data_IF_373138331909
#
_entry.id   IF_373138331909
#
_cell.length_a   1.000
_cell.length_b   1.000
_cell.length_c   1.000
_cell.angle_alpha   90.00
_cell.angle_beta   90.00
_cell.angle_gamma   90.00
#
_symmetry.space_group_name_H-M   'P 1'
#
loop_
_entity.id
_entity.type
_entity.pdbx_description
1 polymer ?
#
# COMPACT_ATOMS: atom_id res chain seq x y z
N UNK A 1 7.49 54.25 50.59
CA UNK A 1 5.88 53.64 49.86
C UNK A 1 6.11 53.20 48.54
N UNK A 2 6.00 51.84 48.07
CA UNK A 2 6.12 51.43 46.73
C UNK A 2 5.14 50.61 46.28
N UNK A 3 4.78 50.78 44.88
CA UNK A 3 3.54 49.87 44.46
C UNK A 3 4.05 49.85 42.73
N UNK A 4 4.41 48.86 42.87
CA UNK A 4 4.08 48.51 41.19
C UNK A 4 3.18 47.26 40.85
N UNK A 5 3.08 47.38 39.62
CA UNK A 5 1.71 46.52 39.23
C UNK A 5 2.18 44.88 39.68
N UNK A 6 1.67 44.02 40.33
CA UNK A 6 2.13 42.43 40.16
C UNK A 6 1.45 41.59 38.88
N UNK A 7 2.48 41.54 38.07
CA UNK A 7 2.26 41.11 36.99
C UNK A 7 1.53 39.12 37.37
N UNK A 8 0.90 38.98 36.56
CA UNK A 8 -0.68 37.69 36.62
C UNK A 8 0.15 36.77 36.23
N UNK A 9 0.91 35.73 36.77
CA UNK A 9 1.03 34.68 36.48
C UNK A 9 0.06 33.74 35.28
N UNK A 10 0.52 33.56 34.37
CA UNK A 10 -0.26 32.96 33.12
C UNK A 10 -0.16 31.06 33.73
N UNK A 11 -1.29 30.82 34.61
CA UNK A 11 -1.88 29.21 35.29
C UNK A 11 -1.10 28.32 33.69
N UNK A 12 -0.58 27.73 33.72
CA UNK A 12 0.07 26.41 32.32
C UNK A 12 -1.01 25.22 32.61
N UNK A 13 -2.64 25.35 32.50
CA UNK A 13 -3.34 24.22 32.64
C UNK A 13 -4.60 24.72 31.80
N UNK A 14 -4.77 23.45 31.28
CA UNK A 14 -5.77 23.24 30.14
C UNK A 14 -7.15 23.67 31.28
N UNK A 15 -8.29 24.66 30.67
CA UNK A 15 -9.70 24.88 31.38
C UNK A 15 -9.69 23.71 31.78
N UNK A 16 -10.46 23.46 33.04
CA UNK A 16 -11.04 22.67 33.35
C UNK A 16 -12.68 22.79 32.86
N UNK A 17 -12.77 21.94 32.37
CA UNK A 17 -14.22 22.62 31.24
C UNK A 17 -14.04 21.34 29.78
N UNK A 18 -13.89 20.03 30.49
CA UNK A 18 -14.84 18.82 29.70
C UNK A 18 -15.04 17.77 30.45
N UNK A 19 -16.46 17.98 31.37
CA UNK A 19 -16.75 17.23 32.08
C UNK A 19 -17.89 16.12 31.59
N UNK A 20 -17.64 15.74 30.48
CA UNK A 20 -18.30 14.53 29.93
C UNK A 20 -17.86 13.25 30.54
N UNK A 21 -16.74 12.79 30.90
CA UNK A 21 -16.17 11.94 31.03
C UNK A 21 -17.34 11.20 32.54
N UNK A 22 -17.81 11.39 33.17
CA UNK A 22 -18.69 10.92 34.33
C UNK A 22 -20.08 10.81 33.68
N UNK A 23 -20.11 9.21 33.34
CA UNK A 23 -21.00 8.31 33.28
C UNK A 23 -21.76 7.92 34.70
N UNK A 24 -22.84 9.16 35.31
CA UNK A 24 -23.36 8.20 36.88
C UNK A 24 -24.33 7.11 36.24
N UNK A 25 -23.83 6.46 36.91
CA UNK A 25 -24.71 5.03 36.88
C UNK A 25 -26.53 4.73 36.36
N UNK A 26 -26.84 3.86 35.26
CA UNK A 26 -28.22 3.68 35.27
C UNK A 26 -27.99 2.27 34.88
N UNK A 27 -28.70 0.79 35.53
CA UNK A 27 -28.80 -0.04 35.29
C UNK A 27 -29.65 -0.78 34.33
N UNK A 28 -29.39 -0.25 32.97
CA UNK A 28 -31.02 -0.61 31.88
C UNK A 28 -29.84 0.10 30.43
N UNK A 29 -28.84 -0.61 30.14
CA UNK A 29 -28.22 -0.55 28.95
C UNK A 29 -28.82 -0.77 27.62
N UNK A 30 -29.14 0.21 26.65
CA UNK A 30 -29.62 0.15 25.30
C UNK A 30 -29.23 0.37 24.56
N UNK A 31 -29.32 -0.44 23.11
CA UNK A 31 -28.53 -0.44 21.98
C UNK A 31 -27.66 1.17 21.98
N UNK A 32 -28.06 2.38 22.16
CA UNK A 32 -27.76 3.34 22.00
C UNK A 32 -26.40 3.39 23.54
N UNK A 33 -26.45 2.86 24.11
CA UNK A 33 -25.23 2.55 25.04
C UNK A 33 -24.34 1.52 24.29
N UNK A 34 -24.07 1.18 23.27
CA UNK A 34 -23.15 0.47 22.41
C UNK A 34 -22.19 1.79 22.18
N UNK A 35 -22.64 2.52 21.75
CA UNK A 35 -21.59 3.95 21.75
C UNK A 35 -20.51 4.04 22.27
N UNK A 36 -20.53 3.16 23.36
CA UNK A 36 -19.49 2.74 24.07
C UNK A 36 -18.31 2.13 23.77
N UNK A 37 -18.19 2.13 22.65
CA UNK A 37 -17.35 1.12 21.44
C UNK A 37 -16.44 2.26 21.76
N UNK A 38 -14.89 1.39 21.84
CA UNK A 38 -13.55 1.56 21.65
C UNK A 38 -13.61 2.16 19.79
N UNK A 39 -13.58 3.37 20.14
CA UNK A 39 -13.43 4.75 18.49
C UNK A 39 -13.76 5.73 18.74
N UNK A 40 -13.24 6.62 18.34
CA UNK A 40 -13.97 8.27 18.38
C UNK A 40 -15.46 8.20 18.51
N UNK A 41 -16.07 9.02 18.96
CA UNK A 41 -17.80 9.40 19.34
C UNK A 41 -17.82 9.27 17.29
N UNK A 42 -19.49 8.69 17.19
CA UNK A 42 -19.69 8.65 16.24
C UNK A 42 -20.12 10.70 15.57
N UNK A 43 -19.81 11.00 14.84
CA UNK A 43 -19.25 12.20 13.95
C UNK A 43 -18.07 13.36 14.52
N UNK A 44 -17.41 12.41 15.25
CA UNK A 44 -16.00 12.99 15.90
C UNK A 44 -15.16 13.62 14.58
N UNK A 45 -15.08 14.79 13.86
CA UNK A 45 -14.10 14.62 12.86
C UNK A 45 -12.66 15.53 13.17
N UNK A 46 -12.50 15.15 14.59
CA UNK A 46 -10.93 15.49 14.93
C UNK A 46 -10.29 14.88 14.35
N UNK A 47 -10.78 13.26 13.95
CA UNK A 47 -9.34 12.46 13.08
C UNK A 47 -9.05 12.87 11.74
N UNK A 48 -10.38 13.84 11.33
CA UNK A 48 -10.31 13.69 9.95
C UNK A 48 -9.66 15.38 10.08
N UNK A 49 -9.52 16.33 10.95
CA UNK A 49 -8.79 17.21 10.80
C UNK A 49 -7.32 17.32 11.79
N UNK A 50 -7.46 16.54 12.15
CA UNK A 50 -6.51 16.29 13.31
C UNK A 50 -5.59 14.78 13.43
N UNK A 51 -5.94 14.38 12.65
CA UNK A 51 -5.67 13.02 13.26
C UNK A 51 -5.07 12.27 12.02
N UNK A 52 -4.70 11.19 11.86
CA UNK A 52 -3.67 10.41 10.82
C UNK A 52 -4.29 10.44 9.46
N UNK A 53 -5.59 10.97 9.20
CA UNK A 53 -5.96 10.97 8.03
C UNK A 53 -6.08 12.72 7.74
N UNK A 54 -5.74 13.90 8.66
CA UNK A 54 -5.89 15.01 8.36
C UNK A 54 -4.82 15.64 7.64
N UNK A 55 -3.58 15.12 7.39
CA UNK A 55 -2.21 15.16 6.55
C UNK A 55 -2.63 14.37 5.03
N UNK A 56 -3.74 14.77 4.36
CA UNK A 56 -3.47 14.52 3.23
C UNK A 56 -2.06 14.20 2.05
N UNK A 57 -2.08 13.32 1.40
CA UNK A 57 -0.61 13.12 1.38
C UNK A 57 -0.53 13.98 -0.02
N UNK A 58 1.03 15.18 -0.38
CA UNK A 58 0.74 15.81 -1.17
C UNK A 58 0.59 14.91 -2.50
N UNK A 59 -0.56 15.82 -3.38
CA UNK A 59 -0.62 15.20 -4.70
C UNK A 59 0.62 14.91 -5.11
N UNK A 60 1.74 15.36 -4.72
CA UNK A 60 3.01 14.64 -5.57
C UNK A 60 2.99 13.02 -5.44
N UNK A 61 2.73 12.81 -4.20
CA UNK A 61 2.89 11.32 -3.71
C UNK A 61 1.80 10.54 -4.01
N UNK A 62 0.36 10.82 -4.15
CA UNK A 62 -0.57 10.43 -4.75
C UNK A 62 -0.55 10.11 -6.11
N UNK A 63 -0.16 10.91 -7.03
CA UNK A 63 0.13 10.92 -8.46
C UNK A 63 0.75 9.46 -9.45
N UNK A 64 1.47 8.91 -8.43
CA UNK A 64 1.80 7.61 -8.88
C UNK A 64 0.78 6.50 -8.43
N UNK A 65 -0.33 6.36 -7.22
CA UNK A 65 -0.90 5.19 -6.43
C UNK A 65 -1.70 5.36 -7.41
N UNK A 66 -2.05 6.17 -8.00
CA UNK A 66 -4.04 5.60 -8.20
C UNK A 66 -4.15 4.74 -9.82
N UNK A 67 -2.69 4.51 -10.07
CA UNK A 67 -2.38 3.71 -11.61
C UNK A 67 -1.85 2.04 -10.82
N UNK A 68 -1.35 2.57 -9.73
CA UNK A 68 -0.58 1.01 -9.22
C UNK A 68 -1.54 -0.22 -8.44
N UNK A 69 -2.06 -1.31 -9.12
CA UNK A 69 -3.08 -2.34 -8.81
C UNK A 69 -2.10 -2.95 -8.53
N UNK A 70 -2.37 -3.81 -6.78
CA UNK A 70 -1.64 -4.52 -6.49
C UNK A 70 -1.40 -5.41 -6.17
N UNK A 71 -1.89 -6.62 -7.74
CA UNK A 71 -1.96 -7.83 -8.35
C UNK A 71 -0.59 -7.99 -8.07
N UNK A 72 0.02 -7.37 -8.61
CA UNK A 72 1.58 -7.92 -8.77
C UNK A 72 2.34 -7.95 -7.93
N UNK A 73 3.55 -8.22 -7.50
CA UNK A 73 4.38 -8.42 -6.57
C UNK A 73 5.31 -7.15 -6.92
N UNK A 74 5.48 -6.88 -8.11
CA UNK A 74 6.34 -5.82 -8.62
C UNK A 74 5.19 -4.20 -8.57
N UNK A 75 4.03 -4.50 -8.28
CA UNK A 75 3.54 -3.39 -8.12
C UNK A 75 3.04 -2.94 -6.26
N UNK A 76 3.60 -4.06 -5.94
CA UNK A 76 3.62 -3.85 -4.40
C UNK A 76 4.79 -3.44 -3.62
N UNK A 77 6.24 -3.68 -4.57
CA UNK A 77 7.57 -3.28 -4.55
C UNK A 77 7.40 -1.88 -4.93
N UNK A 78 7.14 -1.20 -5.74
CA UNK A 78 6.68 0.24 -6.07
C UNK A 78 6.23 0.73 -4.89
N UNK A 79 4.73 -0.08 -4.50
CA UNK A 79 3.84 1.60 -3.42
C UNK A 79 5.02 1.34 -2.11
N UNK A 80 6.02 0.02 -1.60
CA UNK A 80 6.19 -0.04 -0.91
C UNK A 80 7.49 0.93 -0.77
N UNK A 81 8.13 1.46 -2.15
CA UNK A 81 8.64 2.22 -2.06
C UNK A 81 8.44 3.73 -1.90
N UNK A 82 7.39 3.59 -2.28
CA UNK A 82 6.83 5.02 -2.11
C UNK A 82 6.17 5.83 -0.85
N UNK A 83 5.78 4.64 0.04
CA UNK A 83 5.77 4.58 1.50
C UNK A 83 7.21 4.74 2.00
N UNK A 84 8.52 4.01 1.82
CA UNK A 84 9.86 4.36 2.28
C UNK A 84 9.86 5.67 2.15
N UNK A 85 9.73 6.41 0.73
CA UNK A 85 9.97 7.83 0.70
C UNK A 85 9.02 9.15 1.57
N UNK A 86 8.08 8.28 1.56
CA UNK A 86 7.12 9.25 2.46
C UNK A 86 7.68 9.77 3.92
N UNK A 87 7.85 8.10 4.65
CA UNK A 87 8.09 8.16 5.82
C UNK A 87 9.74 8.57 5.94
N UNK A 88 10.59 8.41 5.02
CA UNK A 88 11.91 9.64 5.01
C UNK A 88 11.54 10.91 4.72
N UNK A 89 11.23 11.21 4.04
CA UNK A 89 10.18 12.60 4.44
C UNK A 89 9.86 13.64 5.50
N UNK A 90 8.69 12.39 6.16
CA UNK A 90 8.12 12.85 7.19
C UNK A 90 9.57 12.58 8.17
N UNK A 91 9.88 12.27 8.20
CA UNK A 91 11.37 12.03 9.51
C UNK A 91 12.27 12.92 9.29
N UNK A 92 12.43 13.19 8.12
CA UNK A 92 13.34 14.84 8.32
C UNK A 92 12.89 15.85 9.09
N UNK A 93 11.54 16.16 9.09
CA UNK A 93 11.13 16.89 10.38
C UNK A 93 11.64 16.47 11.93
N UNK A 94 12.21 15.87 11.89
CA UNK A 94 11.95 15.00 13.16
C UNK A 94 13.38 15.54 14.32
N UNK A 95 12.76 15.93 15.39
CA UNK A 95 13.90 16.87 16.05
C UNK A 95 14.26 16.39 17.55
N UNK A 96 13.72 15.07 17.73
CA UNK A 96 13.66 13.75 18.80
C UNK A 96 14.23 12.94 18.74
N UNK A 97 14.96 12.64 19.56
CA UNK A 97 15.75 11.38 19.15
C UNK A 97 15.35 9.91 19.27
N UNK A 98 14.30 9.90 20.27
CA UNK A 98 13.76 8.41 20.09
C UNK A 98 13.29 8.64 19.12
N UNK A 99 12.41 9.70 18.39
CA UNK A 99 11.30 9.49 17.10
C UNK A 99 12.81 9.45 16.28
N UNK A 100 13.85 10.17 15.68
CA UNK A 100 14.58 9.51 14.93
C UNK A 100 15.47 8.64 14.78
N UNK A 101 15.59 7.77 16.24
CA UNK A 101 15.96 6.02 16.02
C UNK A 101 14.60 5.35 15.20
N UNK A 102 13.57 5.42 15.65
CA UNK A 102 12.06 4.64 15.14
C UNK A 102 11.80 5.01 14.00
N UNK A 103 12.19 6.28 13.22
CA UNK A 103 12.39 6.00 11.58
C UNK A 103 13.21 5.72 11.02
N UNK A 104 14.31 5.45 11.45
CA UNK A 104 16.11 5.27 11.21
C UNK A 104 15.29 3.47 11.32
N UNK A 105 14.77 2.70 12.49
CA UNK A 105 14.24 1.31 12.90
C UNK A 105 13.61 1.06 11.37
N UNK A 106 12.39 1.92 11.28
CA UNK A 106 11.19 1.57 10.51
C UNK A 106 12.16 1.75 8.92
N UNK A 107 12.77 2.80 8.82
CA UNK A 107 13.52 2.49 7.01
C UNK A 107 14.43 1.41 7.02
N UNK A 108 15.16 0.97 7.80
CA UNK A 108 16.04 -0.34 7.71
C UNK A 108 15.03 -1.64 7.86
N UNK A 109 14.23 -1.57 8.54
CA UNK A 109 13.36 -2.82 8.17
C UNK A 109 12.47 -3.00 6.82
N UNK A 110 11.53 -1.41 6.33
CA UNK A 110 11.33 -1.55 4.43
C UNK A 110 12.44 -1.46 3.63
N UNK A 111 13.61 -1.01 4.16
CA UNK A 111 14.45 -1.55 3.09
C UNK A 111 15.15 -3.52 2.45
N UNK A 112 15.10 -4.01 4.59
CA UNK A 112 14.93 -5.33 4.17
C UNK A 112 13.68 -6.15 3.59
N UNK A 113 12.21 -5.58 3.87
CA UNK A 113 11.59 -6.18 3.54
C UNK A 113 11.54 -6.08 1.58
N UNK A 114 11.96 -4.76 1.00
CA UNK A 114 11.96 -4.47 -0.62
C UNK A 114 12.71 -5.44 -1.00
N UNK A 115 14.11 -5.14 -0.16
CA UNK A 115 15.31 -6.43 -0.81
C UNK A 115 15.00 -8.18 -0.79
N UNK A 116 13.87 -8.16 -0.19
CA UNK A 116 13.56 -9.96 0.15
C UNK A 116 12.57 -9.64 -1.04
N UNK A 117 11.81 -8.50 -1.28
CA UNK A 117 10.67 -8.45 -2.26
C UNK A 117 10.95 -9.09 -3.88
N UNK A 118 12.70 -7.69 -4.21
CA UNK A 118 13.11 -8.28 -5.39
C UNK A 118 13.87 -8.69 -5.50
N UNK A 119 14.37 -9.93 -4.64
CA UNK A 119 14.87 -11.15 -5.27
C UNK A 119 13.62 -12.22 -5.07
N UNK A 120 12.58 -12.24 -4.60
CA UNK A 120 11.29 -13.29 -4.71
C UNK A 120 10.87 -13.14 -6.16
N UNK A 121 11.16 -11.55 -6.84
CA UNK A 121 10.49 -11.03 -8.19
C UNK A 121 11.21 -11.53 -8.96
N UNK A 122 13.26 -11.37 -9.00
CA UNK A 122 13.59 -12.46 -9.62
C UNK A 122 13.60 -13.92 -9.65
N UNK A 123 12.96 -14.61 -8.80
CA UNK A 123 12.42 -15.71 -9.19
C UNK A 123 11.32 -16.14 -9.29
N UNK A 124 10.56 -15.08 -9.36
CA UNK A 124 9.02 -15.57 -10.68
C UNK A 124 9.15 -15.52 -11.92
N UNK A 125 9.30 -16.58 -12.17
CA UNK A 125 9.01 -17.11 -14.18
C UNK A 125 8.06 -15.84 -14.29
N UNK A 126 8.69 -14.97 -15.09
CA UNK A 126 7.84 -14.23 -16.02
C UNK A 126 6.89 -15.08 -17.02
N UNK A 127 5.61 -14.75 -17.38
CA UNK A 127 4.46 -15.87 -17.67
C UNK A 127 5.03 -15.68 -18.99
N UNK A 128 5.28 -14.66 -19.57
CA UNK A 128 6.04 -14.21 -20.73
C UNK A 128 6.81 -14.59 -21.46
N UNK A 129 8.40 -14.81 -20.45
CA UNK A 129 9.09 -15.50 -20.66
C UNK A 129 9.02 -17.01 -20.85
N UNK A 130 8.13 -17.55 -20.38
CA UNK A 130 7.55 -18.86 -20.36
C UNK A 130 8.16 -19.32 -21.83
N UNK A 131 8.91 -20.73 -21.81
CA UNK A 131 9.65 -20.98 -23.04
C UNK A 131 8.28 -21.65 -23.80
N UNK A 132 7.66 -22.13 -23.27
CA UNK A 132 5.99 -22.68 -24.42
C UNK A 132 5.70 -21.67 -24.74
N UNK A 133 4.87 -20.32 -24.09
CA UNK A 133 4.83 -19.17 -24.89
C UNK A 133 5.66 -18.13 -26.07
N UNK A 134 7.04 -18.57 -25.48
CA UNK A 134 7.31 -17.99 -26.47
C UNK A 134 8.20 -18.89 -28.02
N UNK A 135 8.12 -20.04 -27.64
CA UNK A 135 8.56 -21.17 -28.68
C UNK A 135 6.77 -20.91 -29.62
N UNK A 136 5.66 -21.03 -28.72
CA UNK A 136 4.01 -20.51 -29.56
C UNK A 136 4.20 -19.39 -30.87
N UNK A 137 5.19 -18.00 -30.04
CA UNK A 137 4.79 -17.05 -30.75
C UNK A 137 6.18 -16.74 -31.52
N UNK A 138 7.26 -17.50 -31.61
CA UNK A 138 7.85 -17.46 -32.54
C UNK A 138 7.59 -18.66 -33.77
N UNK A 139 6.83 -19.36 -33.14
CA UNK A 139 6.12 -20.54 -34.49
C UNK A 139 5.14 -19.39 -35.31
N UNK A 140 4.30 -18.80 -34.28
CA UNK A 140 3.21 -17.95 -35.61
C UNK A 140 3.79 -16.99 -35.87
N UNK A 141 5.02 -16.26 -35.30
CA UNK A 141 6.03 -15.25 -36.59
C UNK A 141 6.40 -16.16 -37.29
N UNK A 142 7.21 -17.23 -37.17
CA UNK A 142 7.56 -17.82 -38.65
C UNK A 142 6.42 -18.68 -39.81
N UNK A 143 5.17 -19.17 -39.34
CA UNK A 143 3.90 -18.94 -39.85
C UNK A 143 3.62 -18.26 -40.77
N UNK A 144 3.73 -17.08 -39.87
CA UNK A 144 3.57 -15.66 -40.98
C UNK A 144 4.38 -14.81 -42.18
N UNK A 145 5.49 -15.40 -41.69
CA UNK A 145 6.55 -15.40 -42.83
C UNK A 145 6.62 -16.00 -43.51
N UNK A 146 6.55 -17.46 -43.62
CA UNK A 146 6.63 -18.43 -44.38
C UNK A 146 5.47 -19.30 -44.51
N UNK A 147 4.28 -18.69 -45.03
CA UNK A 147 3.16 -19.65 -45.41
C UNK A 147 3.13 -20.45 -46.37
N UNK A 148 4.72 -20.72 -47.31
CA UNK A 148 4.54 -21.90 -47.95
C UNK A 148 5.39 -23.31 -47.42
N UNK A 149 6.10 -22.91 -46.55
CA UNK A 149 6.19 -23.55 -45.07
C UNK A 149 5.11 -24.47 -44.32
N UNK A 150 3.86 -23.98 -44.30
CA UNK A 150 3.02 -24.51 -43.12
C UNK A 150 2.13 -25.68 -44.06
N UNK A 151 2.01 -25.41 -45.61
CA UNK A 151 1.20 -26.05 -46.43
C UNK A 151 2.58 -27.36 -46.46
N UNK A 152 3.90 -27.48 -46.63
CA UNK A 152 4.56 -28.78 -46.88
C UNK A 152 4.69 -29.11 -45.58
N UNK A 153 4.38 -28.43 -44.02
CA UNK A 153 4.30 -28.90 -43.00
C UNK A 153 3.02 -30.38 -42.64
N UNK A 154 1.81 -29.34 -43.40
CA UNK A 154 0.79 -30.36 -43.22
C UNK A 154 0.67 -31.32 -44.04
N UNK A 155 1.29 -31.35 -45.16
CA UNK A 155 1.25 -32.69 -46.04
C UNK A 155 2.60 -33.66 -45.54
N UNK A 156 3.36 -33.48 -44.68
CA UNK A 156 4.08 -34.36 -44.47
C UNK A 156 3.70 -34.72 -42.66
N UNK A 157 3.13 -34.63 -42.17
CA UNK A 157 2.35 -35.36 -41.00
C UNK A 157 1.58 -36.32 -40.93
N UNK A 158 1.98 -36.88 -40.73
CA UNK A 158 0.98 -38.97 -40.94
C UNK A 158 -0.31 -38.13 -40.18
N UNK A 159 -1.17 -39.05 -40.69
CA UNK A 159 -3.01 -39.08 -40.43
C UNK A 159 -2.92 -39.13 -38.84
N UNK A 160 -2.25 -40.15 -38.61
CA UNK A 160 -2.77 -40.37 -36.99
C UNK A 160 -2.54 -39.10 -36.09
N UNK A 161 -2.06 -37.97 -36.53
CA UNK A 161 -1.59 -36.72 -35.29
C UNK A 161 -2.10 -35.74 -35.69
N UNK A 162 -2.64 -35.75 -36.79
CA UNK A 162 -3.76 -34.65 -37.22
C UNK A 162 -4.86 -35.11 -36.68
N UNK A 163 -5.65 -36.24 -36.28
CA UNK A 163 -6.42 -36.72 -35.64
C UNK A 163 -6.41 -36.69 -34.23
N UNK A 164 -4.94 -36.38 -33.56
CA UNK A 164 -4.68 -36.33 -32.17
C UNK A 164 -4.82 -34.77 -31.95
N UNK A 165 -4.72 -34.31 -32.81
CA UNK A 165 -4.88 -32.56 -32.80
C UNK A 165 -6.32 -31.76 -32.44
N UNK A 166 -7.10 -32.30 -33.35
CA UNK A 166 -8.83 -32.23 -33.60
C UNK A 166 -9.69 -32.61 -31.88
N UNK A 167 -8.85 -33.56 -31.41
CA UNK A 167 -9.50 -33.99 -30.31
C UNK A 167 -8.93 -33.07 -28.75
N UNK A 168 -7.82 -32.78 -29.16
CA UNK A 168 -7.83 -31.98 -27.49
C UNK A 168 -7.83 -29.86 -27.98
N UNK A 169 -8.80 -29.66 -28.42
CA UNK A 169 -9.27 -28.11 -28.95
C UNK A 169 -10.47 -28.17 -28.56
#
# INVERSE_FOLDING_TARGET
MSDQPVSKKKKRGAPLGNTNAMLHGKSNVTFQDLLTKRGAPFGNSNAMTHGFYSSRLSSKHVAGLADINPDSLQNEIELMRVFTRLVAEYGAGVSDLDSARAVLLTLSHAAATINRLVRTQAFIPDEKLHPDFLLEEAIEHVKQQCPELVDVYEQLLPPQILSNLENDS
#
